data_IF_416187342403
#
_entry.id   IF_416187342403
#
_cell.length_a   1.000
_cell.length_b   1.000
_cell.length_c   1.000
_cell.angle_alpha   90.00
_cell.angle_beta   90.00
_cell.angle_gamma   90.00
#
_symmetry.space_group_name_H-M   'P 1'
#
loop_
_entity.id
_entity.type
_entity.pdbx_description
1 polymer ?
#
# COMPACT_ATOMS: atom_id res chain seq x y z
N UNK A 1 -27.49 19.42 18.72
CA UNK A 1 -26.60 18.68 18.50
C UNK A 1 -25.46 18.55 19.95
N UNK A 2 -25.47 18.53 20.54
CA UNK A 2 -24.26 19.09 21.83
C UNK A 2 -23.74 16.81 21.79
N UNK A 3 -25.09 16.28 21.86
CA UNK A 3 -24.51 14.76 22.28
C UNK A 3 -23.41 14.04 21.75
N UNK A 4 -23.60 14.90 20.17
CA UNK A 4 -22.31 13.91 18.84
C UNK A 4 -21.18 14.96 19.74
N UNK A 5 -21.25 15.97 20.18
CA UNK A 5 -19.59 16.42 20.26
C UNK A 5 -18.93 15.60 21.80
N UNK A 6 -20.03 15.22 22.73
CA UNK A 6 -19.62 14.91 24.50
C UNK A 6 -19.07 13.27 23.50
N UNK A 7 -19.97 12.94 22.97
CA UNK A 7 -19.40 11.50 21.95
C UNK A 7 -17.93 11.34 21.57
N UNK A 8 -17.40 12.48 20.65
CA UNK A 8 -16.46 12.70 19.58
C UNK A 8 -15.42 13.27 20.42
N UNK A 9 -15.62 14.15 21.74
CA UNK A 9 -14.97 14.14 23.31
C UNK A 9 -14.52 12.66 23.90
N UNK A 10 -14.78 12.17 24.30
CA UNK A 10 -14.93 10.91 25.07
C UNK A 10 -13.96 9.87 24.54
N UNK A 11 -14.19 9.76 22.84
CA UNK A 11 -13.28 9.05 22.13
C UNK A 11 -12.02 9.95 21.83
N UNK A 12 -12.15 10.78 21.75
CA UNK A 12 -10.57 12.19 21.57
C UNK A 12 -9.93 11.66 22.80
N UNK A 13 -11.04 12.22 23.98
CA UNK A 13 -9.61 11.82 25.33
C UNK A 13 -9.36 10.51 25.92
N UNK A 14 -10.26 9.47 25.05
CA UNK A 14 -9.60 7.93 25.63
C UNK A 14 -8.26 7.70 24.85
N UNK A 15 -8.10 8.39 23.27
CA UNK A 15 -7.23 8.20 22.58
C UNK A 15 -5.98 8.81 23.01
N UNK A 16 -6.07 10.22 23.52
CA UNK A 16 -5.23 11.49 24.47
C UNK A 16 -4.37 10.07 25.66
N UNK A 17 -5.48 9.70 26.75
CA UNK A 17 -4.63 9.07 27.49
C UNK A 17 -4.10 7.94 27.00
N UNK A 18 -4.39 6.99 25.91
CA UNK A 18 -3.98 5.89 25.49
C UNK A 18 -2.22 6.08 24.80
N UNK A 19 -2.38 7.28 24.32
CA UNK A 19 -0.87 7.99 23.79
C UNK A 19 0.30 8.46 24.90
N UNK A 20 -0.36 9.40 26.07
CA UNK A 20 0.33 9.87 27.40
C UNK A 20 0.92 8.42 27.72
N UNK A 21 0.11 7.28 27.78
CA UNK A 21 0.51 6.38 28.86
C UNK A 21 1.78 5.26 27.52
N UNK A 22 1.68 4.93 26.09
CA UNK A 22 2.33 4.61 25.75
C UNK A 22 3.76 5.22 25.35
N UNK A 23 3.54 6.76 25.46
CA UNK A 23 5.17 7.50 26.07
C UNK A 23 5.41 7.68 27.14
N UNK A 24 5.06 6.74 28.01
CA UNK A 24 4.95 7.26 29.36
C UNK A 24 6.06 5.54 29.51
N UNK A 25 6.01 4.70 28.46
CA UNK A 25 6.80 3.35 28.60
C UNK A 25 8.03 3.27 27.87
N UNK A 26 8.43 4.74 27.41
CA UNK A 26 9.86 4.94 27.07
C UNK A 26 10.54 6.23 27.33
N UNK A 27 11.48 6.39 27.18
CA UNK A 27 12.41 7.50 27.87
C UNK A 27 11.64 8.60 27.03
N UNK A 28 11.53 10.18 27.96
CA UNK A 28 10.81 11.27 27.60
C UNK A 28 11.68 11.94 26.47
N UNK A 29 12.85 11.72 26.22
CA UNK A 29 13.41 12.49 25.20
C UNK A 29 13.67 12.03 24.05
N UNK A 30 12.46 10.86 23.41
CA UNK A 30 12.12 10.48 22.36
C UNK A 30 10.80 11.08 21.77
N UNK A 31 10.82 11.36 20.12
CA UNK A 31 9.68 11.91 19.94
C UNK A 31 8.45 10.97 20.20
N UNK A 32 7.61 11.54 19.65
CA UNK A 32 6.24 10.88 19.52
C UNK A 32 6.24 9.70 18.38
N UNK A 33 6.59 10.13 17.06
CA UNK A 33 7.05 9.17 16.08
C UNK A 33 7.90 7.89 16.29
N UNK A 34 9.04 8.63 16.87
CA UNK A 34 9.75 7.23 17.35
C UNK A 34 9.33 6.01 17.88
N UNK A 35 8.13 6.50 19.30
CA UNK A 35 7.60 6.08 20.21
C UNK A 35 7.03 5.11 19.51
N UNK A 36 5.76 5.53 18.73
CA UNK A 36 5.12 4.73 17.81
C UNK A 36 6.12 4.04 17.04
N UNK A 37 6.92 4.33 16.28
CA UNK A 37 7.69 3.11 15.46
C UNK A 37 8.35 2.52 16.29
N UNK A 38 8.68 2.63 17.64
CA UNK A 38 9.58 1.54 18.45
C UNK A 38 8.08 0.03 18.89
N UNK A 39 6.83 1.02 18.86
CA UNK A 39 5.77 0.10 19.80
C UNK A 39 5.39 -1.11 18.37
N UNK A 40 5.59 -0.37 17.05
CA UNK A 40 4.99 -1.20 15.79
C UNK A 40 6.10 -2.17 16.10
N UNK A 41 7.29 -2.27 15.72
CA UNK A 41 8.29 -2.96 15.81
C UNK A 41 8.52 -4.04 16.48
N UNK A 42 8.30 -3.66 17.96
CA UNK A 42 7.65 -4.88 19.11
C UNK A 42 6.70 -5.83 18.93
N UNK A 43 5.99 -5.38 18.22
CA UNK A 43 4.61 -5.81 18.05
C UNK A 43 4.77 -6.51 17.17
N UNK A 44 5.83 -6.29 15.41
CA UNK A 44 6.26 -7.28 14.85
C UNK A 44 7.56 -8.33 15.27
N UNK A 45 8.24 -7.82 16.08
CA UNK A 45 8.94 -8.65 16.69
C UNK A 45 8.02 -9.75 17.39
N UNK A 46 7.36 -9.82 18.11
CA UNK A 46 6.53 -10.86 18.42
C UNK A 46 5.76 -11.25 17.46
N UNK A 47 5.29 -10.77 16.59
CA UNK A 47 4.43 -11.91 15.19
C UNK A 47 5.25 -12.59 14.69
N UNK A 48 6.76 -11.81 14.56
CA UNK A 48 8.02 -13.01 13.31
C UNK A 48 8.10 -14.07 14.82
N UNK A 49 8.39 -13.79 16.08
CA UNK A 49 8.69 -14.85 16.88
C UNK A 49 7.47 -15.95 16.72
N UNK A 50 6.19 -15.97 16.91
CA UNK A 50 5.02 -16.72 16.44
C UNK A 50 4.74 -17.04 15.28
N UNK A 51 4.92 -16.25 14.29
CA UNK A 51 4.33 -16.96 13.16
C UNK A 51 5.77 -17.47 11.89
N UNK A 52 7.03 -17.29 12.58
CA UNK A 52 8.28 -17.59 11.83
C UNK A 52 8.39 -16.83 11.37
N UNK A 53 9.89 -16.11 10.96
CA UNK A 53 10.64 -15.28 10.57
C UNK A 53 11.33 -15.33 8.94
N UNK A 54 10.85 -16.39 7.95
CA UNK A 54 10.81 -16.36 6.76
C UNK A 54 11.74 -15.76 5.63
N UNK A 55 12.12 -14.27 6.18
CA UNK A 55 13.01 -13.76 5.48
C UNK A 55 14.21 -13.32 6.85
N UNK A 56 14.39 -13.49 7.71
CA UNK A 56 15.46 -13.57 8.31
C UNK A 56 15.16 -11.76 9.12
N UNK A 57 14.16 -11.28 9.32
CA UNK A 57 14.36 -9.82 9.74
C UNK A 57 14.49 -9.34 11.30
N UNK A 58 13.79 -11.15 12.07
CA UNK A 58 14.06 -10.74 13.67
C UNK A 58 15.01 -9.64 14.08
N UNK A 59 16.43 -10.18 13.42
CA UNK A 59 17.72 -9.02 13.93
C UNK A 59 17.96 -8.26 13.69
N UNK A 60 17.19 -7.66 12.23
CA UNK A 60 16.92 -6.05 11.85
C UNK A 60 16.13 -5.37 12.72
N UNK A 61 15.16 -6.04 12.93
CA UNK A 61 14.35 -5.76 13.93
C UNK A 61 14.44 -5.35 15.46
N UNK A 62 15.39 -6.32 15.91
CA UNK A 62 15.91 -6.00 17.38
C UNK A 62 16.87 -5.08 17.18
N UNK A 63 17.30 -4.90 16.16
CA UNK A 63 18.53 -3.70 15.87
C UNK A 63 18.27 -2.90 15.85
N UNK A 64 16.78 -2.22 15.26
CA UNK A 64 16.14 -1.12 14.52
C UNK A 64 15.99 -0.48 15.96
N UNK A 65 15.33 -1.18 17.32
CA UNK A 65 14.77 -1.20 18.43
C UNK A 65 15.39 -0.31 19.28
N UNK A 66 16.92 -1.11 19.05
CA UNK A 66 18.04 -0.77 19.83
C UNK A 66 18.58 0.48 19.23
N UNK A 67 18.60 0.56 18.15
CA UNK A 67 19.36 2.32 17.70
C UNK A 67 18.36 3.36 17.92
N UNK A 68 16.97 3.26 17.61
CA UNK A 68 16.34 4.23 18.14
C UNK A 68 16.11 4.61 19.69
N UNK A 69 15.98 3.40 20.48
CA UNK A 69 16.21 3.75 21.73
C UNK A 69 17.41 4.05 22.48
N UNK A 70 18.73 4.24 21.53
CA UNK A 70 19.80 4.73 22.05
C UNK A 70 20.22 5.73 21.00
N UNK A 71 18.95 6.63 20.06
CA UNK A 71 19.29 7.83 19.36
C UNK A 71 20.45 7.58 18.57
N UNK A 72 21.18 6.51 18.19
CA UNK A 72 21.48 6.14 16.81
C UNK A 72 20.92 6.26 15.72
N UNK A 73 18.93 5.99 15.44
CA UNK A 73 18.55 6.10 14.53
C UNK A 73 17.45 7.37 15.02
N UNK A 74 16.90 8.31 14.27
CA UNK A 74 16.23 8.95 14.46
C UNK A 74 15.23 9.22 13.18
N UNK A 75 13.96 9.18 13.80
CA UNK A 75 13.12 8.88 12.81
C UNK A 75 12.42 10.63 11.67
N UNK A 76 13.04 10.66 10.70
CA UNK A 76 13.06 12.07 9.73
C UNK A 76 12.21 11.80 8.43
N UNK A 77 11.23 12.37 8.58
CA UNK A 77 10.31 12.15 7.14
C UNK A 77 11.01 12.69 6.09
N UNK A 78 10.90 11.21 4.75
CA UNK A 78 11.33 11.29 3.72
C UNK A 78 13.01 10.92 3.65
N UNK A 79 13.29 10.57 5.04
CA UNK A 79 14.81 10.06 5.04
C UNK A 79 14.61 8.65 5.32
N UNK A 80 15.41 7.35 4.93
CA UNK A 80 15.38 6.12 4.86
C UNK A 80 16.57 5.56 5.17
N UNK A 81 16.82 4.70 6.04
CA UNK A 81 18.43 3.42 6.57
C UNK A 81 17.76 1.86 5.89
N UNK A 82 18.84 1.84 5.29
CA UNK A 82 18.89 0.16 4.64
C UNK A 82 19.67 -0.57 5.62
N UNK A 83 19.11 -1.92 6.07
CA UNK A 83 19.68 -2.72 7.02
C UNK A 83 20.09 -4.31 6.58
N UNK A 84 20.64 -4.69 6.95
CA UNK A 84 20.78 -6.01 6.57
C UNK A 84 21.51 -6.96 8.09
N UNK A 85 20.95 -8.04 7.98
CA UNK A 85 21.92 -8.89 9.27
C UNK A 85 21.77 -7.84 11.03
N UNK A 86 21.30 -7.42 10.89
CA UNK A 86 21.26 -6.45 12.35
C UNK A 86 22.02 -5.07 11.85
N UNK A 87 22.69 -5.02 11.06
CA UNK A 87 23.70 -3.75 10.98
C UNK A 87 22.52 -2.49 9.62
N UNK A 88 23.36 -1.43 9.66
CA UNK A 88 22.69 -0.42 9.01
C UNK A 88 23.60 -0.19 8.02
N UNK A 89 23.28 -0.93 7.07
CA UNK A 89 24.57 -0.91 5.96
C UNK A 89 24.37 0.54 5.04
N UNK A 90 23.55 1.09 4.78
CA UNK A 90 23.16 2.73 4.81
C UNK A 90 22.45 3.32 4.97
N UNK A 91 22.41 4.77 5.08
CA UNK A 91 21.57 6.21 5.46
C UNK A 91 22.23 6.22 6.78
N UNK A 92 21.46 7.35 7.42
CA UNK A 92 19.81 8.35 6.73
C UNK A 92 20.14 8.77 5.87
N UNK A 93 19.99 8.69 4.53
CA UNK A 93 19.76 9.18 3.24
C UNK A 93 18.17 9.89 2.83
N UNK A 94 17.90 10.95 2.10
CA UNK A 94 16.68 11.53 1.36
C UNK A 94 16.07 9.73 0.75
N UNK A 95 14.98 9.17 0.59
CA UNK A 95 14.26 8.61 0.18
C UNK A 95 14.37 8.57 -1.84
N UNK A 96 14.60 8.27 -2.72
CA UNK A 96 15.17 8.18 -3.94
C UNK A 96 13.64 7.14 -3.98
N UNK A 97 12.38 7.97 -4.92
CA UNK A 97 11.48 7.19 -5.75
C UNK A 97 12.11 6.64 -6.38
N UNK A 98 12.93 6.62 -7.05
CA UNK A 98 13.56 5.57 -8.37
C UNK A 98 13.69 4.00 -7.70
N UNK A 99 13.19 4.00 -6.61
CA UNK A 99 13.89 2.63 -5.82
C UNK A 99 15.41 2.18 -6.39
N UNK A 100 16.42 3.03 -6.62
CA UNK A 100 17.99 2.22 -7.29
C UNK A 100 18.61 2.17 -6.23
N UNK A 101 18.57 2.81 -5.11
CA UNK A 101 19.08 2.34 -3.89
C UNK A 101 19.17 1.28 -3.13
N UNK A 102 17.51 0.96 -3.34
CA UNK A 102 16.58 -0.46 -2.67
C UNK A 102 17.27 -1.52 -3.94
N UNK A 103 16.99 -1.26 -5.07
CA UNK A 103 17.64 -2.26 -6.00
C UNK A 103 18.92 -2.61 -5.54
N UNK A 104 19.91 -1.92 -5.79
CA UNK A 104 21.40 -2.36 -5.54
C UNK A 104 21.64 -2.65 -3.99
N UNK A 105 21.11 -2.19 -2.82
CA UNK A 105 21.77 -2.64 -1.59
C UNK A 105 20.68 -4.31 -1.32
N UNK A 106 19.65 -4.43 -2.11
CA UNK A 106 18.86 -5.88 -2.11
C UNK A 106 19.34 -6.83 -2.44
N UNK A 107 20.57 -6.38 -3.80
CA UNK A 107 21.11 -6.93 -4.72
C UNK A 107 22.53 -7.43 -3.80
N UNK A 108 22.93 -6.63 -3.51
CA UNK A 108 24.36 -6.93 -2.16
C UNK A 108 24.09 -7.58 -0.74
N UNK A 109 22.77 -7.77 -1.04
CA UNK A 109 22.66 -8.44 0.27
C UNK A 109 21.82 -10.02 -0.03
N UNK A 110 21.88 -9.68 -1.42
CA UNK A 110 21.18 -11.07 -2.01
C UNK A 110 19.76 -11.55 -1.89
N UNK A 111 19.14 -10.76 -1.33
CA UNK A 111 17.63 -11.09 -0.65
C UNK A 111 17.44 -11.58 0.24
N UNK A 112 18.75 -11.99 0.99
CA UNK A 112 18.58 -12.12 2.16
C UNK A 112 18.33 -11.09 3.70
N UNK A 113 17.39 -10.93 4.48
CA UNK A 113 17.89 -10.20 5.94
C UNK A 113 17.85 -8.96 5.73
N UNK A 114 17.04 -8.18 4.59
CA UNK A 114 16.93 -7.15 3.79
C UNK A 114 15.72 -6.41 4.43
N UNK A 115 16.06 -4.99 4.74
CA UNK A 115 15.21 -4.01 5.48
C UNK A 115 15.27 -2.71 5.11
N UNK A 116 14.19 -1.67 4.74
CA UNK A 116 14.22 -0.36 4.61
C UNK A 116 13.71 0.29 5.57
N UNK A 117 14.02 0.80 6.36
CA UNK A 117 13.50 1.61 7.45
C UNK A 117 12.92 3.36 6.93
N UNK A 118 11.51 3.80 7.74
CA UNK A 118 11.62 5.51 7.32
C UNK A 118 10.27 5.16 5.81
N UNK A 119 10.42 4.13 5.23
CA UNK A 119 9.94 4.02 3.88
C UNK A 119 8.22 4.42 4.10
N UNK A 120 7.37 4.06 4.81
CA UNK A 120 6.05 4.18 5.71
C UNK A 120 6.04 4.74 6.42
N UNK A 121 5.37 5.62 7.06
CA UNK A 121 5.46 6.69 8.66
C UNK A 121 4.93 5.70 9.43
N UNK A 122 5.27 6.44 10.58
CA UNK A 122 5.95 5.37 11.82
C UNK A 122 3.95 5.14 11.98
N UNK A 123 3.93 3.90 12.22
CA UNK A 123 2.87 2.95 12.76
C UNK A 123 2.24 2.15 11.32
N UNK A 124 1.14 2.51 11.63
CA UNK A 124 0.10 1.66 10.32
C UNK A 124 -0.38 2.03 9.19
N UNK A 125 -0.14 1.42 8.19
CA UNK A 125 -0.59 2.35 7.26
C UNK A 125 -2.26 2.06 6.58
N UNK A 126 -3.35 2.64 6.09
CA UNK A 126 -4.43 2.48 5.43
C UNK A 126 -4.62 1.46 4.58
N UNK A 127 -5.41 0.61 4.24
CA UNK A 127 -5.84 -0.28 3.17
C UNK A 127 -6.93 -0.78 3.46
N UNK A 128 -7.74 -0.66 2.11
CA UNK A 128 -9.26 -1.07 1.86
C UNK A 128 -10.05 -0.07 2.82
N UNK A 129 -9.59 1.00 2.98
CA UNK A 129 -10.37 1.68 3.55
C UNK A 129 -11.70 2.26 3.35
N UNK A 130 -12.02 1.65 1.45
CA UNK A 130 -13.58 1.81 0.89
C UNK A 130 -13.80 0.66 0.38
N UNK A 131 -14.38 -0.41 1.33
CA UNK A 131 -15.29 -1.09 0.90
C UNK A 131 -16.08 -1.38 2.02
N UNK A 132 -16.78 -0.44 1.97
CA UNK A 132 -18.40 -0.21 2.51
C UNK A 132 -19.20 -1.53 1.20
N UNK A 133 -19.53 -2.19 1.92
CA UNK A 133 -20.72 -3.10 1.16
C UNK A 133 -21.33 -2.59 0.78
N UNK A 134 -21.97 -2.22 -0.98
CA UNK A 134 -23.32 -1.54 -1.32
C UNK A 134 -24.26 -1.05 -0.58
N UNK A 135 -24.69 -2.14 0.09
CA UNK A 135 -25.71 -1.79 0.91
C UNK A 135 -25.63 -1.08 2.25
N UNK A 136 -24.02 -0.94 2.55
CA UNK A 136 -24.51 0.28 3.70
C UNK A 136 -23.60 1.39 3.34
N UNK A 137 -23.44 1.26 1.86
CA UNK A 137 -22.40 2.69 1.40
C UNK A 137 -23.89 3.73 1.45
N UNK A 138 -23.23 4.91 2.02
CA UNK A 138 -24.63 6.26 2.14
C UNK A 138 -24.09 7.02 0.70
N UNK A 139 -23.34 6.68 -0.21
CA UNK A 139 -22.81 6.98 -0.97
C UNK A 139 -23.09 6.21 -2.13
N UNK A 140 -23.34 5.50 -2.83
CA UNK A 140 -24.12 4.33 -3.25
C UNK A 140 -24.31 5.36 -5.33
N UNK A 141 -22.97 4.63 -6.43
CA UNK A 141 -23.48 4.26 -7.49
C UNK A 141 -24.85 4.05 -7.92
N UNK A 142 -25.75 5.01 -8.77
CA UNK A 142 -27.01 3.87 -9.07
C UNK A 142 -27.36 2.67 -10.26
N UNK A 143 -25.64 2.32 -10.16
CA UNK A 143 -25.65 1.32 -10.55
C UNK A 143 -24.78 0.08 -9.80
N UNK A 144 -25.23 -0.99 -9.89
CA UNK A 144 -24.12 -2.16 -9.40
C UNK A 144 -22.86 -2.80 -9.07
N UNK A 145 -22.23 -1.51 -10.30
CA UNK A 145 -20.88 -1.54 -11.17
C UNK A 145 -19.54 -1.03 -10.55
N UNK A 146 -19.25 -2.09 -9.93
CA UNK A 146 -17.96 -2.43 -8.84
C UNK A 146 -16.63 -2.66 -10.06
N UNK A 147 -17.23 -2.67 -11.20
CA UNK A 147 -16.35 -1.97 -12.77
C UNK A 147 -15.89 -1.00 -13.00
N UNK A 148 -16.52 -0.23 -12.41
CA UNK A 148 -16.00 1.56 -12.89
C UNK A 148 -14.83 2.10 -12.05
N UNK A 149 -14.46 1.63 -11.05
CA UNK A 149 -12.87 1.71 -10.84
C UNK A 149 -11.99 0.68 -10.85
N UNK A 150 -13.12 -0.45 -11.74
CA UNK A 150 -11.33 -1.52 -12.01
C UNK A 150 -10.03 -0.74 -13.49
N UNK A 151 -9.27 -1.42 -12.72
CA UNK A 151 -8.13 -0.72 -13.48
C UNK A 151 -7.46 -1.94 -13.99
N UNK A 152 -6.47 -1.85 -15.46
CA UNK A 152 -5.65 -2.95 -15.90
C UNK A 152 -4.61 -2.10 -15.58
N UNK A 153 -3.87 -3.17 -14.66
CA UNK A 153 -2.26 -2.61 -14.48
C UNK A 153 -1.75 -3.94 -15.12
N UNK A 154 -0.36 -3.67 -15.96
CA UNK A 154 0.60 -4.55 -15.92
C UNK A 154 1.52 -4.38 -15.07
N UNK A 155 2.14 -5.78 -14.34
CA UNK A 155 3.30 -5.98 -13.71
C UNK A 155 4.21 -6.40 -14.02
N UNK A 156 4.78 -6.35 -13.42
CA UNK A 156 6.61 -7.49 -13.38
C UNK A 156 7.35 -7.41 -12.58
N UNK A 157 8.18 -8.21 -12.20
CA UNK A 157 9.09 -8.02 -11.08
C UNK A 157 10.36 -7.68 -11.71
N UNK A 158 11.05 -6.39 -11.39
CA UNK A 158 12.05 -5.32 -11.59
C UNK A 158 12.80 -6.53 -12.02
N UNK A 159 13.60 -6.15 -13.33
CA UNK A 159 14.84 -7.13 -13.55
C UNK A 159 15.69 -6.42 -13.15
N UNK A 160 16.36 -7.03 -11.87
CA UNK A 160 17.75 -6.82 -11.24
C UNK A 160 18.89 -6.76 -12.53
N UNK A 161 19.54 -5.89 -12.75
CA UNK A 161 20.90 -5.22 -13.89
C UNK A 161 21.34 -6.90 -13.48
N UNK A 162 21.41 -7.58 -14.63
CA UNK A 162 22.11 -8.75 -14.57
C UNK A 162 23.64 -8.37 -14.52
N UNK A 163 24.43 -7.84 -13.70
CA UNK A 163 25.98 -7.82 -13.38
C UNK A 163 26.59 -9.11 -12.38
N UNK A 164 25.70 -9.96 -11.97
CA UNK A 164 25.99 -11.28 -11.05
C UNK A 164 26.64 -12.26 -12.46
N UNK A 165 27.62 -12.24 -13.35
CA UNK A 165 28.49 -13.14 -13.72
C UNK A 165 28.31 -13.37 -15.09
N UNK A 166 28.88 -12.12 -15.77
CA UNK A 166 28.94 -12.24 -17.05
C UNK A 166 28.38 -12.70 -18.02
N UNK A 167 26.96 -13.52 -17.61
CA UNK A 167 26.21 -14.40 -19.09
C UNK A 167 25.14 -13.54 -19.15
N UNK A 168 25.18 -13.08 -20.07
CA UNK A 168 24.01 -12.61 -21.00
C UNK A 168 22.52 -13.55 -20.43
N UNK A 169 21.73 -13.03 -19.83
CA UNK A 169 20.31 -13.53 -19.77
C UNK A 169 19.91 -13.09 -21.34
N UNK A 170 19.52 -14.23 -21.83
CA UNK A 170 18.47 -14.50 -22.97
C UNK A 170 17.56 -13.48 -22.85
N UNK A 171 16.95 -12.34 -23.84
CA UNK A 171 15.69 -11.66 -23.98
C UNK A 171 14.63 -12.58 -23.08
N UNK A 172 14.53 -13.95 -23.88
CA UNK A 172 13.19 -14.61 -23.85
C UNK A 172 12.97 -15.19 -22.34
N UNK A 173 13.84 -14.92 -21.20
CA UNK A 173 14.27 -15.40 -19.88
C UNK A 173 13.62 -14.06 -18.96
N UNK A 174 13.45 -12.71 -19.67
CA UNK A 174 12.50 -12.22 -18.65
C UNK A 174 11.30 -12.90 -18.47
N UNK A 175 10.73 -12.54 -17.01
CA UNK A 175 9.07 -12.67 -16.82
C UNK A 175 8.06 -11.77 -17.92
N UNK A 176 7.28 -11.84 -18.71
CA UNK A 176 6.71 -11.25 -19.13
C UNK A 176 6.05 -10.45 -18.30
N UNK A 177 5.90 -9.36 -18.46
CA UNK A 177 4.43 -8.38 -17.94
C UNK A 177 2.62 -8.93 -18.15
N UNK A 178 2.74 -9.22 -17.08
CA UNK A 178 0.99 -10.02 -16.84
C UNK A 178 -0.05 -8.95 -16.46
N UNK A 179 -0.75 -8.95 -16.89
CA UNK A 179 -2.14 -8.24 -16.38
C UNK A 179 -3.36 -8.74 -15.78
N UNK A 180 -3.47 -7.58 -14.83
CA UNK A 180 -4.58 -7.67 -13.55
C UNK A 180 -5.17 -6.53 -14.04
N UNK A 181 -6.15 -6.99 -12.85
CA UNK A 181 -7.32 -5.83 -12.76
C UNK A 181 -7.52 -5.76 -11.10
N UNK A 182 -7.52 -4.21 -10.83
CA UNK A 182 -7.26 -3.25 -9.26
C UNK A 182 -8.11 -2.54 -9.16
N UNK A 183 -8.86 -2.88 -8.47
CA UNK A 183 -9.54 -1.37 -7.48
C UNK A 183 -8.75 -0.05 -7.44
N UNK A 184 -9.34 0.83 -7.99
CA UNK A 184 -9.23 2.15 -7.05
C UNK A 184 -9.81 2.53 -5.96
N UNK A 185 -9.34 2.23 -5.12
CA UNK A 185 -9.54 2.72 -3.49
C UNK A 185 -8.61 4.09 -2.98
N UNK A 186 -9.25 4.87 -3.13
CA UNK A 186 -8.70 6.20 -2.37
C UNK A 186 -8.26 5.61 -1.03
N UNK A 187 -8.69 4.99 -0.40
CA UNK A 187 -8.07 5.14 1.13
C UNK A 187 -6.92 4.09 1.52
N UNK A 188 -6.70 3.39 -0.09
CA UNK A 188 -5.37 2.31 0.18
C UNK A 188 -3.98 3.34 -0.04
N UNK A 189 -3.04 2.72 0.97
CA UNK A 189 -1.60 3.78 1.17
C UNK A 189 -1.18 3.15 -0.26
N UNK A 190 -0.91 1.92 -0.27
CA UNK A 190 0.21 0.93 -1.12
C UNK A 190 -1.20 -0.09 -2.15
N UNK A 191 -0.20 -0.32 -3.47
CA UNK A 191 -0.86 -1.40 -4.06
C UNK A 191 -0.68 -2.82 -3.17
N UNK A 192 -1.92 -4.01 -3.94
CA UNK A 192 -2.06 -4.92 -2.94
C UNK A 192 -2.39 -6.14 -3.85
N UNK A 193 -1.76 -7.49 -4.02
CA UNK A 193 -1.47 -8.49 -4.60
C UNK A 193 -1.75 -9.48 -3.71
N UNK A 194 -1.46 -10.86 -4.44
CA UNK A 194 -1.99 -12.28 -3.65
C UNK A 194 -0.50 -12.91 -4.17
N UNK A 195 -0.47 -14.37 -3.10
CA UNK A 195 0.74 -14.32 -3.48
C UNK A 195 0.95 -15.33 -5.04
N UNK A 196 -0.18 -16.00 -5.07
CA UNK A 196 -0.29 -16.29 -6.53
C UNK A 196 -0.01 -15.86 -7.29
N UNK A 197 -0.58 -14.27 -7.56
CA UNK A 197 -0.31 -13.22 -8.22
C UNK A 197 1.47 -13.25 -8.22
N UNK A 198 2.11 -13.26 -6.93
CA UNK A 198 3.73 -13.07 -6.75
C UNK A 198 4.19 -14.49 -7.78
N UNK A 199 3.57 -15.13 -7.51
CA UNK A 199 4.25 -16.66 -7.68
C UNK A 199 4.38 -16.57 -8.88
N UNK A 200 3.29 -16.44 -9.87
CA UNK A 200 3.09 -16.18 -11.57
C UNK A 200 3.99 -15.53 -12.24
N UNK A 201 4.40 -14.22 -11.36
CA UNK A 201 5.63 -13.41 -11.56
C UNK A 201 6.51 -13.89 -11.76
N UNK A 202 6.63 -14.29 -10.66
CA UNK A 202 8.40 -15.13 -10.70
C UNK A 202 8.89 -16.24 -11.62
N UNK A 203 7.09 -17.15 -12.28
CA UNK A 203 7.32 -18.05 -12.94
C UNK A 203 8.07 -17.92 -14.41
N UNK A 204 9.65 -17.54 -13.78
CA UNK A 204 10.66 -17.77 -15.14
C UNK A 204 11.68 -18.85 -15.21
N UNK A 205 12.61 -18.94 -16.02
CA UNK A 205 14.13 -19.41 -15.89
C UNK A 205 14.29 -19.74 -14.40
N UNK A 206 14.65 -20.83 -13.90
CA UNK A 206 15.87 -20.95 -13.07
C UNK A 206 16.74 -20.35 -13.25
N UNK A 207 16.78 -19.06 -11.65
CA UNK A 207 17.58 -18.12 -11.42
C UNK A 207 17.41 -16.82 -11.18
N UNK A 208 16.38 -16.48 -11.60
CA UNK A 208 15.94 -15.47 -11.41
C UNK A 208 15.25 -14.81 -9.88
N UNK A 209 16.15 -13.90 -9.45
CA UNK A 209 15.84 -13.23 -8.07
C UNK A 209 14.34 -12.95 -7.70
N UNK A 210 14.04 -13.11 -6.52
CA UNK A 210 12.67 -12.20 -6.88
C UNK A 210 12.39 -11.31 -6.82
N UNK A 211 11.29 -10.71 -6.46
CA UNK A 211 11.07 -9.30 -6.21
C UNK A 211 11.79 -8.94 -4.65
N UNK A 212 12.55 -7.91 -4.87
CA UNK A 212 12.97 -7.12 -3.93
C UNK A 212 12.28 -7.15 -2.42
N UNK A 213 12.69 -8.06 -1.39
CA UNK A 213 12.06 -7.48 0.29
C UNK A 213 12.05 -6.10 -0.43
N UNK A 214 11.37 -5.61 1.00
CA UNK A 214 11.44 -4.00 1.53
C UNK A 214 11.40 -4.14 3.07
N UNK A 215 10.29 -4.29 3.35
CA UNK A 215 10.02 -4.47 4.71
C UNK A 215 8.54 -5.18 5.34
N UNK A 216 8.32 -5.47 6.70
CA UNK A 216 7.08 -5.55 6.73
C UNK A 216 6.61 -4.37 7.38
N UNK A 217 5.19 -4.00 6.89
CA UNK A 217 4.73 -3.11 7.21
C UNK A 217 3.01 -3.68 7.95
N UNK A 218 2.37 -3.19 8.83
CA UNK A 218 1.06 -2.83 9.28
C UNK A 218 0.04 -2.47 8.70
N UNK A 219 -0.96 -3.57 8.26
CA UNK A 219 -2.15 -2.65 7.62
C UNK A 219 -3.51 -2.28 8.54
N UNK A 220 -3.60 -1.13 8.56
CA UNK A 220 -5.33 -1.51 9.43
C UNK A 220 -6.25 -0.91 8.29
N UNK A 221 -7.49 -1.96 8.20
CA UNK A 221 -8.49 -1.96 7.45
C UNK A 221 -9.97 -0.96 8.02
N UNK A 222 -10.66 -0.66 7.10
CA UNK A 222 -11.89 -0.01 7.50
C UNK A 222 -12.32 -0.46 8.28
N UNK A 223 -12.10 -1.59 9.11
CA UNK A 223 -12.96 -2.83 9.91
C UNK A 223 -12.26 -2.29 11.46
N UNK A 224 -11.00 -1.51 11.23
CA UNK A 224 -10.04 -1.47 12.11
C UNK A 224 -9.15 -2.41 12.82
N UNK A 225 -9.73 -3.79 11.90
CA UNK A 225 -8.10 -4.85 11.92
C UNK A 225 -6.35 -4.47 11.61
N UNK A 226 -6.38 -5.33 11.97
CA UNK A 226 -4.42 -4.63 12.11
C UNK A 226 -4.02 -5.87 11.43
N UNK A 227 -2.93 -6.21 10.40
CA UNK A 227 -2.08 -7.55 9.88
C UNK A 227 -1.06 -7.11 9.44
N UNK A 228 0.14 -7.65 9.78
CA UNK A 228 1.01 -7.81 9.45
C UNK A 228 1.46 -8.54 8.10
N UNK A 229 1.82 -7.62 6.69
CA UNK A 229 2.33 -8.04 5.65
C UNK A 229 3.69 -7.58 5.69
N UNK A 230 4.01 -8.31 4.83
CA UNK A 230 5.23 -8.48 4.01
C UNK A 230 5.48 -7.31 2.42
N UNK A 231 6.15 -6.51 2.22
CA UNK A 231 6.38 -5.51 0.93
C UNK A 231 7.26 -5.98 0.26
N UNK A 232 7.05 -5.91 -0.90
CA UNK A 232 8.01 -6.37 -1.82
C UNK A 232 7.80 -4.94 -3.58
N UNK A 233 9.18 -5.51 -4.12
CA UNK A 233 9.61 -3.97 -5.28
C UNK A 233 8.79 -4.80 -6.46
N UNK A 234 7.61 -4.36 -7.15
CA UNK A 234 6.97 -4.49 -8.14
C UNK A 234 7.35 -3.30 -9.41
N UNK A 235 7.53 -3.54 -10.48
CA UNK A 235 6.93 -2.21 -11.83
C UNK A 235 5.57 -2.46 -12.47
N UNK A 236 5.13 -1.60 -12.33
CA UNK A 236 3.08 -0.88 -12.53
C UNK A 236 3.63 -0.23 -13.84
N UNK A 237 2.27 -1.32 -14.94
CA UNK A 237 2.54 0.12 -16.05
C UNK A 237 1.27 -0.21 -16.25
N UNK A 238 0.31 0.95 -16.83
CA UNK A 238 -0.84 1.21 -17.19
C UNK A 238 -1.13 1.36 -19.01
N UNK A 239 -2.36 0.71 -19.59
CA UNK A 239 -2.45 0.85 -21.10
C UNK A 239 -3.82 1.66 -21.57
N UNK A 240 -3.72 2.43 -22.54
CA UNK A 240 -5.03 2.92 -22.54
C UNK A 240 -5.36 2.73 -23.75
N UNK A 241 -6.74 2.30 -24.55
CA UNK A 241 -6.80 2.12 -26.17
C UNK A 241 -7.21 3.88 -26.00
N UNK A 242 -6.03 4.18 -27.59
CA UNK A 242 -5.95 5.41 -28.42
C UNK A 242 -7.31 5.30 -29.41
N UNK A 243 -7.93 6.33 -30.12
CA UNK A 243 -9.17 6.57 -30.86
C UNK A 243 -8.91 5.97 -32.13
N UNK A 244 -7.20 5.54 -32.31
CA UNK A 244 -7.30 4.84 -33.53
C UNK A 244 -7.10 3.63 -33.81
N UNK A 245 -7.94 3.04 -32.32
CA UNK A 245 -8.03 1.61 -31.78
C UNK A 245 -7.03 0.81 -31.36
N UNK A 246 -5.83 1.52 -31.56
CA UNK A 246 -4.46 0.88 -30.58
C UNK A 246 -4.39 1.01 -29.14
N UNK A 247 -3.41 0.57 -28.76
CA UNK A 247 -3.28 0.94 -27.45
C UNK A 247 -1.50 1.18 -27.06
N UNK A 248 -1.82 2.47 -25.88
CA UNK A 248 -0.62 3.29 -25.84
C UNK A 248 -0.65 2.99 -23.98
N UNK A 249 0.70 3.13 -23.98
CA UNK A 249 1.33 2.87 -22.32
C UNK A 249 0.67 4.43 -21.88
N UNK A 250 0.64 4.53 -20.73
CA UNK A 250 -0.55 5.42 -20.06
C UNK A 250 1.52 6.30 -19.03
N UNK A 251 1.46 7.77 -19.32
CA UNK A 251 2.34 8.16 -18.28
C UNK A 251 3.41 7.48 -17.09
N UNK A 252 4.53 7.65 -17.21
CA UNK A 252 5.19 8.43 -18.36
C UNK A 252 5.28 7.51 -19.31
N UNK A 253 5.50 7.68 -20.55
CA UNK A 253 5.23 6.81 -21.49
C UNK A 253 6.81 5.83 -21.86
N UNK A 254 6.31 4.70 -21.91
CA UNK A 254 7.29 3.67 -22.18
C UNK A 254 7.96 3.30 -20.30
N UNK A 255 7.70 3.99 -19.35
CA UNK A 255 8.22 3.45 -18.55
C UNK A 255 7.43 2.64 -16.95
N UNK A 256 8.02 1.79 -16.56
CA UNK A 256 7.89 0.98 -16.15
C UNK A 256 8.19 1.77 -14.28
N UNK A 257 7.24 1.71 -13.95
CA UNK A 257 7.00 2.30 -12.36
C UNK A 257 7.19 1.64 -11.69
N UNK A 258 8.00 1.82 -10.41
CA UNK A 258 8.76 1.15 -9.14
C UNK A 258 8.00 1.36 -7.75
N UNK A 259 7.13 0.10 -7.59
CA UNK A 259 5.96 0.40 -6.30
C UNK A 259 5.86 -0.68 -5.48
N UNK A 260 6.39 0.13 -3.86
CA UNK A 260 6.56 -1.19 -3.31
C UNK A 260 5.19 -1.52 -2.72
N UNK A 261 4.80 -2.92 -3.12
CA UNK A 261 3.35 -3.65 -2.86
C UNK A 261 3.49 -4.83 -1.92
N UNK A 262 2.34 -4.53 -1.20
CA UNK A 262 1.53 -5.83 -0.41
C UNK A 262 1.42 -7.00 -1.21
N UNK A 263 2.24 -7.98 -0.53
CA UNK A 263 1.75 -9.55 -0.89
C UNK A 263 1.02 -10.67 0.10
N UNK A 264 -0.39 -10.12 0.05
CA UNK A 264 -1.22 -10.65 0.75
C UNK A 264 -0.66 -13.21 0.85
N UNK A 265 -1.11 -13.00 2.00
CA UNK A 265 -0.33 -14.81 1.63
C UNK A 265 -1.59 -15.69 1.29
N UNK A 266 -2.55 -15.30 1.12
CA UNK A 266 -3.42 -15.88 0.39
C UNK A 266 -3.52 -16.29 -0.54
N UNK A 267 -4.10 -17.13 -1.58
CA UNK A 267 -4.16 -17.12 -2.95
C UNK A 267 -5.65 -16.40 -3.31
N UNK A 268 -5.56 -15.58 -4.44
CA UNK A 268 -6.53 -14.92 -4.96
C UNK A 268 -7.73 -15.64 -5.00
N UNK A 269 -8.80 -15.04 -4.27
CA UNK A 269 -10.40 -15.76 -4.77
C UNK A 269 -10.92 -14.28 -5.10
N UNK A 270 -12.00 -14.32 -6.89
CA UNK A 270 -11.88 -13.16 -7.03
C UNK A 270 -13.40 -13.07 -6.41
N UNK A 271 -14.09 -13.81 -5.62
CA UNK A 271 -15.24 -13.49 -4.68
C UNK A 271 -15.30 -12.99 -4.24
N UNK A 272 -14.06 -13.22 -3.41
CA UNK A 272 -13.92 -12.13 -2.03
C UNK A 272 -13.25 -11.15 -2.12
N UNK A 273 -12.10 -11.59 -2.74
CA UNK A 273 -11.13 -10.18 -2.69
C UNK A 273 -10.71 -9.61 -3.87
N UNK A 274 -9.84 -8.41 -3.81
CA UNK A 274 -10.03 -7.39 -4.43
C UNK A 274 -8.49 -6.87 -4.21
N UNK A 275 -7.98 -6.87 -5.62
CA UNK A 275 -6.35 -6.25 -5.99
C UNK A 275 -6.51 -4.59 -5.41
N UNK A 276 -5.66 -3.97 -5.15
CA UNK A 276 -5.83 -2.64 -4.56
C UNK A 276 -4.68 -2.01 -5.43
N UNK A 277 -5.26 -0.79 -6.30
CA UNK A 277 -4.23 -0.04 -6.91
C UNK A 277 -3.12 0.78 -6.07
N UNK A 278 -3.69 0.97 -4.87
CA UNK A 278 -3.07 2.31 -3.83
C UNK A 278 -3.33 3.45 -4.02
N UNK A 279 -2.39 4.30 -3.79
CA UNK A 279 -2.53 5.84 -4.01
C UNK A 279 -1.57 6.30 -5.41
N UNK A 280 -0.61 5.80 -6.11
CA UNK A 280 0.50 6.13 -6.61
C UNK A 280 0.19 6.62 -7.83
N UNK A 281 -1.22 5.53 -8.81
CA UNK A 281 -1.25 6.28 -10.37
C UNK A 281 -2.13 7.69 -10.23
N UNK A 282 -2.56 8.21 -8.43
CA UNK A 282 -2.71 9.87 -8.82
C UNK A 282 -1.70 10.62 -8.78
N UNK A 283 -0.55 9.91 -8.55
CA UNK A 283 0.64 10.74 -9.11
C UNK A 283 0.97 10.85 -10.85
N UNK A 284 0.75 10.05 -11.28
CA UNK A 284 0.94 9.62 -12.34
C UNK A 284 0.26 10.35 -13.59
N UNK A 285 -1.26 10.16 -13.39
CA UNK A 285 -2.19 10.47 -13.88
C UNK A 285 -3.31 11.24 -13.93
N UNK A 286 -3.76 11.82 -14.44
CA UNK A 286 -5.14 12.73 -13.49
C UNK A 286 -6.23 11.74 -13.50
N UNK A 287 -6.98 12.31 -12.41
CA UNK A 287 -8.54 11.74 -12.39
C UNK A 287 -9.27 12.78 -12.29
N UNK A 288 -10.91 11.90 -12.32
CA UNK A 288 -12.12 12.59 -12.11
C UNK A 288 -12.77 11.65 -11.64
N UNK A 289 -13.73 11.91 -10.67
CA UNK A 289 -15.14 11.38 -10.93
C UNK A 289 -16.32 12.22 -11.31
N UNK A 290 -17.73 12.21 -11.40
CA UNK A 290 -18.49 13.10 -11.97
C UNK A 290 -19.69 12.89 -11.16
N UNK A 291 -20.94 14.08 -10.86
CA UNK A 291 -21.94 13.51 -9.50
C UNK A 291 -22.77 13.65 -10.92
N UNK A 292 -22.87 12.31 -11.79
CA UNK A 292 -23.57 11.79 -12.54
C UNK A 292 -24.68 10.78 -11.74
N UNK A 293 -23.96 10.22 -10.75
CA UNK A 293 -24.48 8.77 -10.19
C UNK A 293 -24.28 7.74 -10.72
N UNK A 294 -22.90 7.85 -11.84
CA UNK A 294 -22.33 6.36 -12.63
C UNK A 294 -21.18 6.21 -11.78
N UNK A 295 -20.78 6.91 -10.83
CA UNK A 295 -19.69 6.45 -10.26
C UNK A 295 -18.64 5.97 -11.02
N UNK A 296 -18.15 6.53 -12.29
CA UNK A 296 -16.93 6.34 -13.14
C UNK A 296 -15.83 7.25 -12.65
N UNK A 297 -14.98 6.71 -12.55
CA UNK A 297 -13.36 6.99 -12.57
C UNK A 297 -12.90 7.37 -14.24
N UNK A 298 -12.87 8.85 -13.89
CA UNK A 298 -12.08 8.92 -15.54
C UNK A 298 -10.41 8.95 -14.82
N UNK A 299 -9.52 8.54 -16.52
CA UNK A 299 -8.21 8.35 -15.72
C UNK A 299 -7.91 9.19 -17.44
N UNK A 300 -6.59 10.36 -17.48
CA UNK A 300 -6.27 11.06 -18.04
C UNK A 300 -4.86 10.94 -17.60
N UNK A 301 -3.69 11.30 -19.05
CA UNK A 301 -2.71 11.44 -18.91
C UNK A 301 -2.18 13.31 -18.87
N UNK A 302 -3.21 14.28 -19.06
CA UNK A 302 -3.56 15.38 -19.38
C UNK A 302 -4.61 15.94 -18.67
N UNK A 303 -4.85 16.87 -18.28
CA UNK A 303 -5.78 17.57 -17.38
C UNK A 303 -6.40 18.15 -19.20
N UNK A 304 -6.02 18.62 -19.87
CA UNK A 304 -6.63 18.63 -21.60
C UNK A 304 -7.98 17.86 -21.59
N UNK A 305 -6.92 16.51 -22.23
CA UNK A 305 -7.76 15.03 -22.15
C UNK A 305 -8.81 14.88 -21.34
N UNK A 306 -8.22 14.91 -20.06
CA UNK A 306 -9.54 14.65 -18.77
C UNK A 306 -10.76 15.60 -19.08
N UNK A 307 -10.54 16.80 -19.59
CA UNK A 307 -11.43 17.95 -19.49
C UNK A 307 -12.39 17.40 -20.67
N UNK A 308 -11.78 17.14 -21.62
CA UNK A 308 -12.43 16.84 -22.64
C UNK A 308 -13.13 15.12 -22.62
N UNK A 309 -12.68 14.08 -22.12
CA UNK A 309 -13.56 12.98 -21.56
C UNK A 309 -14.85 13.37 -20.13
N UNK A 310 -15.04 14.38 -19.82
CA UNK A 310 -15.87 14.35 -18.50
C UNK A 310 -17.28 14.70 -19.54
N UNK A 311 -18.28 13.69 -18.94
CA UNK A 311 -19.74 14.06 -19.68
C UNK A 311 -20.14 15.76 -18.97
N UNK A 312 -20.81 16.44 -19.57
CA UNK A 312 -21.51 17.66 -19.49
C UNK A 312 -22.36 16.94 -18.51
N UNK A 313 -22.85 17.41 -16.89
CA UNK A 313 -23.47 17.06 -15.97
C UNK A 313 -24.66 18.09 -15.35
N UNK A 314 -25.36 17.97 -15.27
CA UNK A 314 -26.45 18.55 -14.51
C UNK A 314 -25.99 17.95 -12.83
N UNK A 315 -25.65 19.09 -11.82
CA UNK A 315 -25.45 18.86 -10.28
C UNK A 315 -26.82 18.64 -10.00
N UNK A 316 -27.63 18.85 -10.11
CA UNK A 316 -28.91 18.71 -9.61
C UNK A 316 -29.21 17.25 -10.01
N UNK A 317 -29.38 16.44 -10.54
CA UNK A 317 -28.92 15.22 -11.26
C UNK A 317 -28.51 14.74 -10.33
N UNK A 318 -27.55 14.89 -9.47
CA UNK A 318 -26.74 13.99 -8.47
C UNK A 318 -27.74 13.83 -7.18
N UNK A 319 -27.73 12.79 -7.12
CA UNK A 319 -28.56 11.94 -5.67
C UNK A 319 -27.81 11.47 -4.86
N UNK A 320 -28.17 12.07 -3.26
CA UNK A 320 -27.46 11.30 -1.95
C UNK A 320 -27.87 10.28 -1.77
N UNK A 321 -27.62 9.16 -1.38
CA UNK A 321 -28.77 8.00 -1.47
C UNK A 321 -29.43 8.27 -0.46
N UNK A 322 -30.42 7.06 -0.31
CA UNK A 322 -30.92 7.03 0.71
C UNK A 322 -30.20 6.53 2.05
N UNK A 323 -29.98 7.82 3.56
CA UNK A 323 -29.50 7.24 4.18
C UNK A 323 -29.91 5.86 4.66
N UNK A 324 -28.57 4.87 5.30
CA UNK A 324 -28.43 3.77 5.62
C UNK A 324 -29.59 3.19 6.69
N UNK A 325 -30.82 3.35 6.45
CA UNK A 325 -31.80 2.52 7.77
C UNK A 325 -31.06 1.22 8.14
N UNK A 326 -30.51 0.99 9.36
CA UNK A 326 -30.14 -0.14 9.31
C UNK A 326 -31.46 -0.93 9.51
N UNK A 327 -31.77 -2.18 9.09
CA UNK A 327 -32.54 -3.30 9.22
C UNK A 327 -32.15 -3.85 10.67
N UNK A 328 -32.34 -3.23 11.41
CA UNK A 328 -32.26 -4.15 13.32
C UNK A 328 -32.90 -3.03 14.00
N UNK A 329 -33.94 -3.85 14.89
CA UNK A 329 -34.52 -3.31 15.72
C UNK A 329 -34.01 -2.85 16.78
N UNK A 330 -34.09 -2.01 18.02
CA UNK A 330 -33.61 -1.47 18.94
C UNK A 330 -32.31 -1.98 19.96
N UNK A 331 -31.89 -2.80 19.50
CA UNK A 331 -31.25 -3.99 20.36
C UNK A 331 -29.42 -3.96 19.23
N UNK A 332 -29.63 -3.34 17.96
CA UNK A 332 -28.50 -3.13 17.27
C UNK A 332 -27.03 -2.60 17.64
N UNK A 333 -26.55 -3.45 19.03
CA UNK A 333 -25.15 -3.01 19.48
C UNK A 333 -24.18 -2.93 18.06
N UNK A 334 -24.00 -1.36 17.92
CA UNK A 334 -22.78 -1.59 17.36
C UNK A 334 -21.37 -1.64 18.50
N UNK A 335 -20.45 -2.52 17.43
CA UNK A 335 -19.66 -2.73 18.26
C UNK A 335 -18.90 -1.62 18.52
N UNK A 336 -18.62 -0.94 19.10
CA UNK A 336 -17.82 0.22 20.37
C UNK A 336 -16.25 -0.01 19.28
N UNK A 337 -15.65 0.60 19.00
CA UNK A 337 -13.88 1.10 18.73
C UNK A 337 -13.08 0.52 19.55
N UNK A 338 -12.57 -0.36 19.86
CA UNK A 338 -11.62 -0.83 20.63
C UNK A 338 -10.25 0.07 20.14
#
# INVERSE_FOLDING_TARGET
>A
MPQLWEAKLEIYEGNHRAVEEMLATENSSLSFSTVVQIKNLENLRDYLEEEGDPHEQLVNVRALIKAYRKKLLLWEDGKVTYWSKGECIHGPVDFDRTFEDVKKYNEQCRGTSFWVEGLNGPGSVPQLAFNVPAWKAQAAPSGARWHHHMIYFHLRVSSLPTALAGVAVPVQARPHPQKFTFIDDTGSTLPTIFMDDAMSLQAGPMGVLGPPFLCYLQIRNYNGNMAWHETHLYEFHMQIRIAQGGLKYLRPDHKWIPQQTFVMREAYNPQIHVRLSGSWMRNIVYTATVPDNLGVLYLAGTITALRGMLPTVNVRDARTPAPFIPQGGPNATFPRPL
#
